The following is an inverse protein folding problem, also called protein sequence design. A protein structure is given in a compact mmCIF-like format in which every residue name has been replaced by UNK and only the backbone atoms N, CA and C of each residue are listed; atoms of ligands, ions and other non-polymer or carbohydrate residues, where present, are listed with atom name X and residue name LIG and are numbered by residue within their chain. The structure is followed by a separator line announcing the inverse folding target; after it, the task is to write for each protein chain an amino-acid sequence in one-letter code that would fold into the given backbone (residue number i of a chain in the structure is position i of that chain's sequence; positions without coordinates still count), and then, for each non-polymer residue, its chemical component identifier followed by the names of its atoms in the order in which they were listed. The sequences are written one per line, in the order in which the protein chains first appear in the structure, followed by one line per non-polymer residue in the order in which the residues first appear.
data_IF_960292350337
#
_entry.id   IF_960292350337
#
_cell.length_a   1.000
_cell.length_b   1.000
_cell.length_c   1.000
_cell.angle_alpha   90.00
_cell.angle_beta   90.00
_cell.angle_gamma   90.00
#
_symmetry.space_group_name_H-M   'P 1'
#
loop_
_entity.id
_entity.type
_entity.pdbx_description
1 polymer ?
#
# COMPACT_ATOMS: atom_id res chain seq x y z
N UNK A 1 4.70 -17.67 -29.16
CA UNK A 1 3.73 -18.87 -28.32
C UNK A 1 4.29 -20.44 -28.35
N UNK A 2 3.50 -21.15 -27.58
CA UNK A 2 4.16 -22.54 -27.56
C UNK A 2 3.46 -23.63 -28.74
N UNK A 3 3.63 -23.91 -29.16
CA UNK A 3 3.06 -24.71 -29.82
C UNK A 3 1.12 -25.42 -29.91
N UNK A 4 0.93 -25.88 -28.46
CA UNK A 4 0.51 -25.74 -28.55
C UNK A 4 -1.06 -24.64 -28.05
N UNK A 5 -0.24 -23.28 -28.09
CA UNK A 5 -0.93 -22.42 -27.96
C UNK A 5 -1.44 -21.99 -29.24
N UNK A 6 -1.00 -21.77 -30.44
CA UNK A 6 -0.86 -21.17 -31.33
C UNK A 6 -2.37 -21.19 -31.92
N UNK A 7 -2.93 -22.03 -32.11
CA UNK A 7 -4.41 -21.57 -32.40
C UNK A 7 -4.67 -20.78 -31.79
N UNK A 8 -4.78 -20.39 -30.29
CA UNK A 8 -5.16 -19.41 -29.55
C UNK A 8 -4.46 -17.78 -29.86
N UNK A 9 -3.78 -17.76 -30.45
CA UNK A 9 -2.70 -16.75 -30.49
C UNK A 9 -3.12 -15.35 -31.28
N UNK A 10 -3.50 -14.64 -30.35
CA UNK A 10 -4.26 -13.34 -31.44
C UNK A 10 -5.46 -13.43 -31.71
N UNK A 11 -6.09 -14.72 -31.75
CA UNK A 11 -7.67 -15.27 -32.30
C UNK A 11 -8.27 -13.98 -32.57
N UNK A 12 -9.26 -13.28 -31.23
CA UNK A 12 -10.04 -12.43 -31.67
C UNK A 12 -9.66 -11.42 -32.93
N UNK A 13 -8.50 -10.91 -32.76
CA UNK A 13 -8.16 -10.43 -34.03
C UNK A 13 -8.03 -10.59 -34.94
N UNK A 14 -7.65 -11.90 -35.23
CA UNK A 14 -7.26 -12.51 -36.19
C UNK A 14 -8.76 -12.95 -36.91
N UNK A 15 -9.57 -13.34 -36.28
CA UNK A 15 -10.99 -13.80 -36.41
C UNK A 15 -11.90 -12.45 -37.10
N UNK A 16 -11.83 -11.36 -36.33
CA UNK A 16 -12.08 -10.20 -37.12
C UNK A 16 -11.63 -9.76 -38.40
N UNK A 17 -10.35 -9.65 -38.13
CA UNK A 17 -9.66 -9.30 -39.27
C UNK A 17 -10.28 -10.29 -40.72
N UNK A 18 -10.52 -11.30 -40.32
CA UNK A 18 -11.75 -12.76 -41.52
C UNK A 18 -12.70 -12.09 -41.71
N UNK A 19 -13.20 -12.01 -40.62
CA UNK A 19 -15.28 -11.14 -41.08
C UNK A 19 -14.54 -10.31 -41.25
N UNK A 20 -14.34 -9.09 -41.37
CA UNK A 20 -14.24 -7.68 -41.87
C UNK A 20 -13.73 -8.02 -43.32
N UNK A 21 -13.18 -8.73 -43.89
CA UNK A 21 -12.70 -9.26 -45.42
C UNK A 21 -14.21 -9.70 -45.82
N UNK A 22 -14.72 -10.86 -44.95
CA UNK A 22 -15.94 -11.34 -45.54
C UNK A 22 -17.03 -10.79 -45.75
N UNK A 23 -17.12 -9.66 -45.32
CA UNK A 23 -18.14 -8.79 -45.28
C UNK A 23 -17.99 -7.37 -46.55
N UNK A 24 -16.34 -7.86 -47.07
CA UNK A 24 -16.15 -7.07 -47.86
C UNK A 24 -15.52 -5.82 -47.68
N UNK A 25 -14.78 -5.90 -46.65
CA UNK A 25 -13.45 -4.34 -46.04
C UNK A 25 -12.42 -4.78 -46.46
N UNK A 26 -11.82 -3.81 -47.21
CA UNK A 26 -10.50 -3.86 -47.84
C UNK A 26 -9.48 -3.65 -46.77
N UNK A 27 -8.16 -3.98 -46.65
CA UNK A 27 -7.82 -4.54 -45.69
C UNK A 27 -6.53 -3.05 -45.88
N UNK A 28 -6.00 -1.69 -45.30
CA UNK A 28 -5.42 -0.91 -45.66
C UNK A 28 -3.76 -1.22 -45.31
N UNK A 29 -3.45 -2.25 -43.84
CA UNK A 29 -2.52 -2.77 -43.78
C UNK A 29 -2.83 -4.55 -43.30
N UNK A 30 -1.80 -5.39 -42.82
CA UNK A 30 -1.67 -6.65 -42.57
C UNK A 30 -2.07 -6.56 -41.01
N UNK A 31 -2.91 -7.26 -40.39
CA UNK A 31 -3.33 -7.73 -39.18
C UNK A 31 -2.07 -7.54 -38.44
N UNK A 32 -1.84 -6.57 -37.34
CA UNK A 32 -0.84 -6.59 -36.30
C UNK A 32 -1.09 -7.71 -34.94
N UNK A 33 -0.01 -8.60 -34.96
CA UNK A 33 0.12 -9.47 -33.62
C UNK A 33 0.34 -9.18 -32.52
N UNK A 34 0.33 -9.42 -31.61
CA UNK A 34 1.56 -9.01 -30.32
C UNK A 34 1.38 -10.78 -29.07
N UNK A 35 2.23 -10.11 -28.69
CA UNK A 35 2.82 -11.49 -27.68
C UNK A 35 3.24 -11.02 -26.73
N UNK A 36 2.60 -11.29 -25.32
CA UNK A 36 2.98 -10.89 -24.42
C UNK A 36 4.44 -11.75 -23.55
N UNK A 37 4.37 -12.59 -24.22
CA UNK A 37 6.22 -13.59 -23.97
C UNK A 37 7.35 -12.66 -24.51
N UNK A 38 7.09 -11.70 -25.47
CA UNK A 38 8.22 -10.99 -26.06
C UNK A 38 9.15 -10.14 -24.50
N UNK A 39 9.88 -9.51 -25.32
CA UNK A 39 10.63 -9.09 -24.22
C UNK A 39 9.83 -7.37 -23.86
N UNK A 40 9.31 -7.02 -24.46
CA UNK A 40 8.53 -5.52 -24.22
C UNK A 40 7.09 -6.16 -24.32
N UNK A 41 6.45 -7.49 -24.01
CA UNK A 41 5.19 -8.24 -24.46
C UNK A 41 4.63 -8.05 -25.88
N UNK A 42 3.40 -7.54 -25.50
CA UNK A 42 2.34 -7.32 -26.80
C UNK A 42 2.67 -6.09 -27.67
N UNK A 43 4.21 -5.05 -27.08
CA UNK A 43 4.30 -3.87 -27.37
C UNK A 43 5.54 -4.15 -28.26
N UNK A 44 5.90 -5.04 -28.11
CA UNK A 44 6.73 -5.90 -29.12
C UNK A 44 6.40 -5.43 -31.13
N UNK A 45 5.20 -6.14 -30.77
CA UNK A 45 4.52 -6.63 -31.77
C UNK A 45 3.93 -5.75 -32.68
N UNK A 46 3.29 -5.00 -31.96
CA UNK A 46 2.59 -3.17 -31.70
C UNK A 46 3.70 -2.47 -32.80
N UNK A 47 4.89 -1.94 -31.51
CA UNK A 47 6.00 -0.96 -32.11
C UNK A 47 6.25 -1.72 -34.02
N UNK A 48 6.45 -2.73 -34.14
CA UNK A 48 7.08 -3.15 -35.50
C UNK A 48 5.99 -2.91 -36.46
N UNK A 49 4.26 -2.93 -36.14
CA UNK A 49 2.79 -2.43 -37.11
C UNK A 49 2.84 -1.22 -37.26
N UNK A 50 3.00 -0.40 -36.12
CA UNK A 50 2.46 1.27 -36.19
C UNK A 50 3.07 1.51 -37.17
N UNK A 51 4.12 1.79 -37.47
CA UNK A 51 4.59 2.55 -38.56
C UNK A 51 4.26 2.24 -40.37
N UNK A 52 3.78 1.16 -40.26
CA UNK A 52 3.51 0.49 -41.70
C UNK A 52 1.63 0.78 -42.02
N UNK A 53 0.99 1.32 -40.62
CA UNK A 53 -0.22 1.73 -40.75
C UNK A 53 -0.06 3.33 -40.80
N UNK A 54 0.91 3.79 -39.91
CA UNK A 54 0.84 5.27 -40.62
C UNK A 54 1.37 5.66 -42.24
N UNK A 55 2.40 5.37 -42.49
CA UNK A 55 2.81 4.85 -43.76
C UNK A 55 1.32 4.93 -44.84
N UNK A 56 0.37 4.11 -44.61
CA UNK A 56 -0.63 3.58 -45.37
C UNK A 56 -1.67 4.48 -45.27
N UNK A 57 -1.51 5.55 -43.99
CA UNK A 57 -2.51 6.36 -43.80
C UNK A 57 -1.39 8.25 -44.40
N UNK A 58 -0.43 7.93 -44.94
CA UNK A 58 0.31 9.09 -45.83
C UNK A 58 0.50 10.28 -44.53
N UNK A 59 0.40 9.74 -43.20
CA UNK A 59 1.10 10.65 -42.10
C UNK A 59 2.01 10.70 -41.38
N UNK A 60 2.93 9.26 -41.80
CA UNK A 60 4.67 8.83 -41.64
C UNK A 60 5.22 10.04 -41.51
N UNK A 61 5.19 11.43 -42.11
CA UNK A 61 6.24 12.43 -42.17
C UNK A 61 5.91 13.18 -41.29
N UNK A 62 4.57 13.18 -40.39
CA UNK A 62 3.80 14.24 -39.66
C UNK A 62 5.05 13.84 -38.50
N UNK A 63 5.76 15.19 -38.44
CA UNK A 63 6.48 15.11 -36.96
C UNK A 63 5.75 14.83 -36.15
N UNK A 64 5.50 14.38 -34.87
CA UNK A 64 4.98 13.93 -33.85
C UNK A 64 5.26 14.72 -32.90
N UNK A 65 5.02 15.87 -32.34
CA UNK A 65 5.19 16.44 -31.31
C UNK A 65 5.39 15.48 -30.25
N UNK A 66 6.80 16.22 -29.28
CA UNK A 66 6.89 15.07 -28.44
C UNK A 66 5.92 14.37 -27.38
N UNK A 67 6.31 12.94 -27.11
CA UNK A 67 5.66 11.87 -26.75
C UNK A 67 5.46 12.94 -25.16
N UNK A 68 4.10 13.02 -25.06
CA UNK A 68 3.55 13.47 -23.59
C UNK A 68 4.28 12.83 -22.55
N UNK A 69 5.08 13.92 -21.89
CA UNK A 69 5.78 12.96 -20.57
C UNK A 69 5.16 11.94 -19.64
N UNK A 70 5.81 10.64 -19.76
CA UNK A 70 4.84 9.71 -18.90
C UNK A 70 4.05 10.03 -17.86
N UNK A 71 3.37 9.52 -17.60
CA UNK A 71 2.55 10.02 -16.11
C UNK A 71 3.29 9.96 -14.90
N UNK A 72 3.85 10.51 -13.98
CA UNK A 72 4.32 10.18 -12.74
C UNK A 72 3.47 9.01 -11.87
N UNK A 73 4.03 7.83 -11.93
CA UNK A 73 2.97 7.01 -11.25
C UNK A 73 4.07 6.99 -9.42
N UNK A 74 3.26 6.20 -8.60
CA UNK A 74 3.86 6.31 -7.32
C UNK A 74 4.92 5.56 -7.33
N UNK A 75 5.86 4.61 -8.52
CA UNK A 75 6.58 3.65 -8.47
C UNK A 75 7.68 5.34 -8.60
N UNK A 76 7.30 5.91 -9.73
CA UNK A 76 8.59 6.95 -9.48
C UNK A 76 8.21 8.04 -8.55
N UNK A 77 7.72 8.36 -7.96
CA UNK A 77 7.19 9.09 -6.42
C UNK A 77 8.35 8.32 -5.35
N UNK A 78 8.17 7.12 -5.17
CA UNK A 78 8.95 5.81 -4.27
C UNK A 78 10.60 6.37 -4.48
N UNK A 79 10.84 5.94 -5.73
CA UNK A 79 12.05 6.07 -6.14
C UNK A 79 12.80 6.74 -5.97
N UNK A 80 11.90 8.47 -6.04
CA UNK A 80 12.88 9.82 -6.50
C UNK A 80 12.81 9.89 -4.88
N UNK A 81 12.14 9.45 -3.76
CA UNK A 81 11.90 10.01 -2.57
C UNK A 81 13.06 10.15 -1.51
N UNK A 82 14.35 9.33 -2.01
CA UNK A 82 15.35 9.36 -0.86
C UNK A 82 14.66 8.34 0.09
N UNK A 83 14.34 7.25 -0.04
CA UNK A 83 13.83 6.33 0.75
C UNK A 83 12.79 6.45 1.91
N UNK A 84 11.23 7.59 1.04
CA UNK A 84 10.13 7.63 1.66
C UNK A 84 10.58 9.53 2.70
N UNK A 85 11.40 9.57 2.31
CA UNK A 85 11.82 11.01 2.78
C UNK A 85 11.39 12.24 2.08
N UNK A 86 11.19 12.31 0.99
CA UNK A 86 10.61 13.12 -0.13
C UNK A 86 11.17 14.79 0.96
N UNK A 87 9.79 15.56 0.30
CA UNK A 87 10.38 17.05 1.02
C UNK A 87 9.28 17.38 2.22
N UNK A 88 8.88 15.48 3.01
CA UNK A 88 8.12 16.03 4.55
C UNK A 88 8.27 17.05 5.63
N UNK A 89 9.95 17.14 5.67
CA UNK A 89 10.53 17.78 6.76
C UNK A 89 10.15 18.97 5.78
N UNK A 90 10.33 20.24 4.88
CA UNK A 90 10.28 21.12 4.64
C UNK A 90 8.77 21.57 4.41
N UNK A 91 7.88 20.23 4.01
CA UNK A 91 6.15 20.61 3.99
C UNK A 91 5.62 20.56 5.13
N UNK A 92 6.33 19.93 6.57
CA UNK A 92 6.06 19.77 7.78
C UNK A 92 6.26 22.01 8.31
N UNK A 93 7.42 22.44 7.96
CA UNK A 93 7.90 23.43 8.71
C UNK A 93 7.22 24.35 7.72
N UNK A 94 6.47 24.47 6.50
CA UNK A 94 6.01 25.53 5.92
C UNK A 94 4.69 25.59 6.90
N UNK A 95 4.42 26.93 7.37
CA UNK A 95 3.17 27.20 8.15
C UNK A 95 2.16 28.18 7.18
N UNK A 96 2.05 28.12 5.72
CA UNK A 96 1.30 29.47 5.10
C UNK A 96 0.61 28.22 4.56
N UNK A 97 0.30 26.84 4.71
CA UNK A 97 -1.04 26.17 4.12
C UNK A 97 -0.57 24.93 5.08
N UNK A 98 -2.53 24.41 4.86
CA UNK A 98 -2.18 23.17 6.09
C UNK A 98 -2.19 21.68 5.26
N UNK A 99 -2.10 21.95 4.23
CA UNK A 99 -1.12 21.00 3.45
C UNK A 99 0.15 20.25 3.41
N UNK A 100 0.88 18.99 2.55
CA UNK A 100 2.04 18.94 2.08
C UNK A 100 1.72 19.08 0.65
N UNK A 101 3.01 18.90 0.03
CA UNK A 101 3.57 18.21 -1.22
C UNK A 101 2.53 17.31 -2.20
N UNK A 102 1.76 17.02 -3.22
CA UNK A 102 0.82 16.07 -3.47
C UNK A 102 2.35 14.59 -3.65
N UNK A 103 3.29 14.77 -3.93
CA UNK A 103 3.98 13.56 -3.91
C UNK A 103 4.26 13.46 -2.69
N UNK A 104 3.99 14.34 -1.43
CA UNK A 104 4.71 13.70 -0.13
C UNK A 104 3.30 13.03 0.14
N UNK A 105 2.03 13.25 -0.04
CA UNK A 105 1.31 12.44 0.35
C UNK A 105 0.87 10.95 0.13
N UNK A 106 1.38 10.38 -0.88
CA UNK A 106 2.19 9.20 -1.01
C UNK A 106 2.88 8.79 -0.05
N UNK A 107 4.08 9.58 0.35
CA UNK A 107 4.80 9.02 1.04
C UNK A 107 4.87 8.78 2.89
N UNK A 108 3.95 10.13 3.39
CA UNK A 108 3.65 9.76 4.48
C UNK A 108 2.65 8.66 4.72
N UNK A 109 1.94 7.85 3.98
CA UNK A 109 1.48 6.73 4.07
C UNK A 109 2.19 5.79 4.44
N UNK A 110 3.54 5.89 4.07
CA UNK A 110 4.40 5.23 4.70
C UNK A 110 5.00 4.87 6.39
N UNK A 111 4.41 5.89 6.71
CA UNK A 111 4.55 6.71 8.21
C UNK A 111 3.25 6.28 9.15
N UNK A 112 2.37 6.05 8.36
CA UNK A 112 1.59 5.58 8.75
C UNK A 112 0.23 6.82 9.15
N UNK A 113 0.27 7.61 7.92
CA UNK A 113 -0.57 8.86 8.10
C UNK A 113 -0.70 9.35 6.95
N UNK A 114 -1.64 10.08 6.66
CA UNK A 114 -2.11 10.58 5.08
C UNK A 114 -2.95 12.25 5.27
N UNK A 115 -2.66 13.19 4.13
CA UNK A 115 -3.76 14.06 4.62
C UNK A 115 -4.89 13.59 3.78
N UNK A 116 -6.16 14.38 4.55
CA UNK A 116 -7.73 14.71 4.30
C UNK A 116 -7.81 15.98 4.32
N UNK A 117 -8.99 16.18 3.70
CA UNK A 117 -9.25 17.43 4.24
C UNK A 117 -11.43 17.32 4.78
N UNK A 118 -11.70 18.38 5.17
CA UNK A 118 -13.08 18.09 5.50
C UNK A 118 -13.90 18.77 4.12
N UNK A 119 -15.03 16.82 3.81
CA UNK A 119 -15.18 17.11 2.95
C UNK A 119 -16.86 18.07 2.99
N UNK A 120 -17.50 18.40 3.92
CA UNK A 120 -18.64 18.98 4.30
C UNK A 120 -18.45 20.40 3.87
N UNK A 121 -17.09 21.07 4.46
CA UNK A 121 -17.28 22.35 4.32
C UNK A 121 -16.17 22.92 2.36
N UNK A 122 -15.67 21.94 1.79
CA UNK A 122 -14.70 21.93 0.57
C UNK A 122 -15.43 23.26 0.04
N UNK A 123 -16.89 23.09 -0.61
CA UNK A 123 -17.19 23.66 -1.33
C UNK A 123 -17.77 25.53 -0.98
N UNK A 124 -17.98 25.25 0.23
CA UNK A 124 -18.27 26.59 0.74
C UNK A 124 -16.45 27.40 0.70
N UNK A 125 -15.50 26.97 1.11
CA UNK A 125 -14.34 27.58 1.35
C UNK A 125 -13.54 27.72 -0.31
N UNK A 126 -14.10 27.00 -0.96
CA UNK A 126 -13.78 26.85 -2.64
C UNK A 126 -14.62 28.34 -2.84
N UNK A 127 -16.00 28.53 -2.68
CA UNK A 127 -16.56 29.86 -2.95
C UNK A 127 -15.92 31.28 -1.99
N UNK A 128 -15.40 31.08 -1.03
CA UNK A 128 -14.56 32.11 -0.25
C UNK A 128 -13.18 32.30 -0.50
N UNK A 129 -12.62 31.34 -1.96
CA UNK A 129 -11.38 31.38 -2.42
C UNK A 129 -10.58 31.15 -1.23
N UNK A 130 -10.64 30.27 -0.21
CA UNK A 130 -9.95 29.84 0.98
C UNK A 130 -9.30 28.06 0.53
N UNK A 131 -8.04 27.74 0.98
CA UNK A 131 -7.89 26.46 0.53
C UNK A 131 -8.80 25.30 1.56
N UNK A 132 -8.89 24.04 1.41
CA UNK A 132 -9.54 23.29 1.98
C UNK A 132 -8.99 23.10 3.34
N UNK A 133 -10.22 22.58 4.37
CA UNK A 133 -9.92 22.68 5.71
C UNK A 133 -8.81 21.41 5.83
N UNK A 134 -7.81 21.41 5.60
CA UNK A 134 -6.97 20.25 5.71
C UNK A 134 -6.75 19.21 6.56
N UNK A 135 -6.68 18.29 7.23
CA UNK A 135 -5.86 17.50 8.27
C UNK A 135 -5.05 15.93 8.09
N UNK A 136 -5.06 15.37 8.82
CA UNK A 136 -4.32 14.09 8.87
C UNK A 136 -5.04 13.02 9.29
N UNK A 137 -5.13 11.96 8.66
CA UNK A 137 -5.36 10.50 9.53
C UNK A 137 -4.05 10.28 9.90
N UNK A 138 -4.03 9.90 11.36
CA UNK A 138 -3.29 8.75 12.11
C UNK A 138 -3.59 7.68 12.07
N UNK A 139 -2.80 6.50 11.88
CA UNK A 139 -3.23 5.39 11.87
C UNK A 139 -1.66 4.16 12.88
N UNK A 140 -2.19 3.36 13.90
CA UNK A 140 -1.44 2.79 15.10
C UNK A 140 -0.87 1.35 13.85
N UNK A 141 0.03 1.17 14.34
CA UNK A 141 0.49 -0.36 14.55
C UNK A 141 -0.07 -1.16 15.62
N UNK A 142 -0.83 -2.07 15.46
CA UNK A 142 -1.36 -2.90 16.76
C UNK A 142 -1.37 -4.47 16.23
N UNK A 143 -0.40 -5.51 15.92
CA UNK A 143 -0.23 -6.37 15.94
C UNK A 143 -1.61 -7.41 16.41
N UNK A 144 -2.61 -7.93 15.81
CA UNK A 144 -3.78 -8.80 16.79
C UNK A 144 -4.84 -7.80 17.73
N UNK A 145 -5.00 -6.27 17.52
CA UNK A 145 -5.08 -5.29 18.63
C UNK A 145 -5.12 -5.56 19.72
N UNK A 146 -4.04 -5.91 20.15
CA UNK A 146 -3.98 -6.17 21.79
C UNK A 146 -3.63 -4.68 22.23
N UNK A 147 -3.81 -3.83 22.94
CA UNK A 147 -3.58 -2.74 23.64
C UNK A 147 -3.54 -2.84 25.57
N UNK A 148 -2.94 -2.60 26.21
CA UNK A 148 -2.95 -2.38 27.59
C UNK A 148 -3.93 -1.44 28.28
N UNK A 149 -4.86 -1.18 29.40
CA UNK A 149 -5.40 -0.40 29.68
C UNK A 149 -4.64 1.30 29.75
N UNK A 150 -3.53 1.34 30.16
CA UNK A 150 -2.24 2.47 30.25
C UNK A 150 -2.00 2.73 28.74
N UNK A 151 -2.00 1.93 27.51
CA UNK A 151 -1.57 2.63 25.96
C UNK A 151 -3.23 3.10 25.53
N UNK A 152 -4.12 2.40 25.99
CA UNK A 152 -5.46 3.41 25.93
C UNK A 152 -5.46 4.50 26.51
N UNK A 153 -5.48 4.34 27.27
CA UNK A 153 -5.28 5.93 28.35
C UNK A 153 -4.25 6.88 27.51
N UNK A 154 -3.44 6.58 27.84
CA UNK A 154 -2.47 7.41 26.48
C UNK A 154 -2.90 7.86 25.41
N UNK A 155 -3.54 6.94 24.48
CA UNK A 155 -4.00 7.39 23.41
C UNK A 155 -5.16 7.83 23.53
N UNK A 156 -5.96 8.18 24.62
CA UNK A 156 -7.41 8.75 24.75
C UNK A 156 -6.90 10.16 24.96
N UNK A 157 -5.63 10.88 25.86
CA UNK A 157 -5.06 11.63 26.47
C UNK A 157 -4.94 12.39 24.27
N UNK A 158 -4.07 11.63 23.51
CA UNK A 158 -3.47 12.34 22.05
C UNK A 158 -4.90 12.19 21.60
N UNK A 159 -6.24 11.71 21.44
CA UNK A 159 -7.51 12.30 20.81
C UNK A 159 -7.73 13.79 21.76
N UNK A 160 -7.63 13.98 22.91
CA UNK A 160 -8.30 15.12 23.90
C UNK A 160 -6.92 16.66 23.63
N UNK A 161 -5.72 16.17 23.32
CA UNK A 161 -4.83 17.05 22.61
C UNK A 161 -5.07 17.33 21.69
N UNK A 162 -4.57 16.42 20.78
CA UNK A 162 -4.83 16.87 19.31
C UNK A 162 -5.66 16.76 18.32
N UNK A 163 -6.86 15.71 18.47
CA UNK A 163 -7.62 15.21 17.58
C UNK A 163 -8.54 16.12 17.29
N UNK A 164 -8.93 16.07 16.08
CA UNK A 164 -9.54 17.31 15.29
C UNK A 164 -10.73 17.09 15.48
N UNK A 165 -11.16 15.79 15.52
CA UNK A 165 -12.72 15.08 15.41
C UNK A 165 -13.00 14.75 16.95
N UNK A 166 -11.73 15.00 18.04
CA UNK A 166 -11.88 14.45 19.64
C UNK A 166 -12.98 13.05 19.61
N UNK A 167 -12.31 11.76 18.52
CA UNK A 167 -12.30 10.93 18.49
C UNK A 167 -11.51 9.58 17.91
N UNK A 168 -11.13 8.48 18.64
CA UNK A 168 -10.84 7.15 18.37
C UNK A 168 -11.57 6.55 17.49
N UNK A 169 -10.71 5.85 16.09
CA UNK A 169 -11.70 4.86 15.68
C UNK A 169 -11.37 3.56 15.57
N UNK A 170 -11.84 2.66 15.94
CA UNK A 170 -11.25 1.59 15.70
C UNK A 170 -11.70 0.86 14.57
N UNK A 171 -10.79 0.13 13.84
CA UNK A 171 -11.04 -0.61 12.72
C UNK A 171 -11.78 -1.74 12.39
N UNK A 172 -11.97 -2.38 11.38
CA UNK A 172 -11.83 -3.65 11.13
C UNK A 172 -10.41 -4.19 11.12
N UNK A 173 -9.54 -3.57 11.15
CA UNK A 173 -8.44 -4.47 10.88
C UNK A 173 -7.51 -4.00 12.66
N UNK A 174 -8.04 -4.39 13.19
CA UNK A 174 -7.85 -4.60 14.60
C UNK A 174 -6.50 -3.53 15.07
N UNK A 175 -6.76 -2.47 14.62
CA UNK A 175 -6.31 -1.01 15.15
C UNK A 175 -6.80 0.11 15.24
N UNK A 176 -6.48 1.40 15.78
CA UNK A 176 -6.77 2.65 16.03
C UNK A 176 -6.60 3.72 15.00
N UNK A 177 -7.01 4.08 14.74
CA UNK A 177 -6.82 5.98 14.48
C UNK A 177 -7.49 6.75 14.87
N UNK A 178 -6.65 8.33 14.01
CA UNK A 178 -6.90 9.42 14.59
C UNK A 178 -7.66 9.64 13.53
N UNK A 179 -8.43 11.16 13.40
CA UNK A 179 -9.05 12.19 11.47
C UNK A 179 -8.76 13.64 12.36
N UNK A 180 -8.63 14.02 11.04
CA UNK A 180 -8.16 15.72 10.76
C UNK A 180 -7.07 15.98 12.29
N UNK A 181 -6.23 15.52 12.00
CA UNK A 181 -5.25 16.14 13.01
C UNK A 181 -4.52 17.78 12.68
N UNK A 182 -4.14 18.51 12.82
CA UNK A 182 -3.93 19.54 11.74
C UNK A 182 -2.42 19.31 11.87
N UNK A 183 -1.85 19.73 10.72
CA UNK A 183 -0.53 19.66 10.00
C UNK A 183 0.25 20.04 11.67
N UNK A 184 0.47 21.09 12.22
CA UNK A 184 0.44 21.76 13.15
C UNK A 184 0.99 21.07 14.50
N UNK A 185 0.30 19.94 14.71
CA UNK A 185 -0.32 19.40 15.81
C UNK A 185 0.71 17.51 14.89
N UNK A 186 0.82 17.64 14.22
CA UNK A 186 1.35 16.17 13.55
C UNK A 186 2.47 15.56 14.38
N UNK A 187 3.22 16.01 14.59
CA UNK A 187 4.79 15.56 15.13
C UNK A 187 4.40 15.37 16.55
N UNK A 188 3.45 16.58 17.34
CA UNK A 188 3.20 16.08 18.78
C UNK A 188 2.24 14.45 19.18
N UNK A 189 0.81 14.39 18.16
CA UNK A 189 0.01 13.38 18.15
C UNK A 189 1.06 12.05 17.67
N UNK A 190 2.05 12.23 17.21
CA UNK A 190 3.32 11.24 16.70
C UNK A 190 3.93 10.87 18.20
N UNK A 191 4.67 11.58 18.41
CA UNK A 191 4.81 11.68 19.95
C UNK A 191 4.09 11.22 20.75
N UNK A 192 3.29 11.45 21.26
CA UNK A 192 1.97 11.24 21.96
C UNK A 192 1.76 9.26 21.43
N UNK A 193 1.54 8.81 20.64
CA UNK A 193 1.38 7.08 20.70
C UNK A 193 2.57 6.57 20.65
N UNK A 194 3.85 7.35 20.62
CA UNK A 194 5.08 6.68 21.04
C UNK A 194 5.04 6.61 22.42
N UNK A 195 4.89 7.13 23.00
CA UNK A 195 4.44 7.45 24.98
C UNK A 195 3.91 6.06 25.36
N UNK A 196 3.15 5.66 24.36
CA UNK A 196 2.22 5.07 24.65
C UNK A 196 3.40 3.43 24.28
N UNK A 197 4.11 3.43 24.17
CA UNK A 197 5.25 2.18 23.05
C UNK A 197 4.79 1.66 22.28
N UNK A 198 3.75 2.37 21.41
CA UNK A 198 3.01 2.08 20.14
C UNK A 198 3.87 2.91 19.07
N UNK A 199 3.89 2.11 17.83
CA UNK A 199 3.91 3.13 16.31
C UNK A 199 3.08 3.25 15.58
N UNK A 200 3.30 3.57 14.02
CA UNK A 200 2.49 4.36 12.72
C UNK A 200 2.89 3.53 11.86
N UNK A 201 4.41 2.62 11.93
CA UNK A 201 4.85 2.20 10.82
C UNK A 201 4.52 1.03 10.08
N UNK A 202 4.55 1.34 8.74
CA UNK A 202 3.70 0.43 7.89
C UNK A 202 2.16 0.24 8.00
N UNK A 203 1.66 1.02 9.30
CA UNK A 203 0.16 0.79 9.48
C UNK A 203 -0.61 1.51 8.10
N UNK A 204 0.11 2.10 6.92
CA UNK A 204 -0.56 2.32 6.03
C UNK A 204 0.65 2.18 4.52
N UNK A 205 0.68 2.78 3.47
CA UNK A 205 1.35 2.53 1.99
C UNK A 205 1.40 0.99 2.10
N UNK A 206 2.67 0.53 0.56
CA UNK A 206 2.34 -0.59 -0.11
C UNK A 206 3.56 -1.45 0.77
N UNK A 207 3.05 -1.98 1.47
CA UNK A 207 3.72 -2.70 2.69
C UNK A 207 2.93 -3.63 3.31
N UNK A 208 3.50 -4.62 4.08
CA UNK A 208 2.77 -5.44 4.76
C UNK A 208 1.96 -4.67 5.71
N UNK A 209 0.75 -4.59 6.22
CA UNK A 209 0.22 -4.40 6.99
C UNK A 209 -0.41 -4.90 8.46
N UNK A 210 -1.13 -4.23 8.72
CA UNK A 210 -1.02 -4.88 10.72
C UNK A 210 -1.81 -5.96 10.56
N UNK A 211 -0.75 -6.74 10.82
CA UNK A 211 -1.81 -8.26 11.13
C UNK A 211 -2.32 -8.72 11.87
N UNK A 212 -3.96 -9.09 11.51
CA UNK A 212 -4.74 -9.71 12.05
C UNK A 212 -4.60 -11.06 12.57
N UNK A 213 -5.29 -11.40 13.81
CA UNK A 213 -5.71 -12.65 14.41
C UNK A 213 -6.81 -12.53 15.29
N UNK A 214 -7.36 -14.13 15.00
CA UNK A 214 -8.70 -14.18 15.66
C UNK A 214 -8.59 -13.60 17.35
N UNK A 215 -8.96 -12.41 18.04
CA UNK A 215 -8.94 -12.10 19.08
C UNK A 215 -8.98 -12.86 20.41
N UNK A 216 -8.64 -12.39 21.53
CA UNK A 216 -8.87 -12.29 22.93
C UNK A 216 -7.62 -13.28 22.69
N UNK A 217 -6.09 -13.25 23.33
CA UNK A 217 -5.17 -13.97 23.48
C UNK A 217 -5.38 -15.11 24.89
N UNK A 218 -6.19 -14.22 25.75
CA UNK A 218 -6.40 -15.00 26.72
C UNK A 218 -7.53 -16.47 26.97
N UNK A 219 -7.98 -16.33 25.99
CA UNK A 219 -8.74 -17.52 25.46
C UNK A 219 -8.68 -19.14 25.49
N UNK A 220 -7.17 -19.38 25.05
CA UNK A 220 -6.70 -20.21 24.87
C UNK A 220 -5.06 -20.16 24.46
N UNK A 221 -4.40 -21.13 24.93
CA UNK A 221 -2.67 -20.90 24.47
C UNK A 221 -2.85 -21.44 23.00
N UNK A 222 -3.37 -21.75 22.54
CA UNK A 222 -3.49 -21.29 20.37
C UNK A 222 -3.77 -19.81 20.57
N UNK A 223 -4.82 -19.54 21.05
CA UNK A 223 -4.66 -17.92 21.00
C UNK A 223 -3.81 -17.23 21.20
N UNK A 224 -3.11 -17.41 22.42
CA UNK A 224 -1.76 -16.68 22.95
C UNK A 224 -0.93 -16.87 21.69
N UNK A 225 -0.50 -17.92 21.62
CA UNK A 225 0.55 -18.43 20.53
C UNK A 225 -0.22 -17.61 19.12
N UNK A 226 -1.22 -17.61 18.66
CA UNK A 226 -1.16 -16.89 17.56
C UNK A 226 -0.96 -15.50 17.19
N UNK A 227 -0.98 -14.73 18.66
CA UNK A 227 -0.97 -13.48 19.40
C UNK A 227 0.15 -13.06 19.22
N UNK A 228 1.13 -14.47 19.43
CA UNK A 228 2.78 -14.08 19.27
C UNK A 228 3.80 -14.24 17.38
N UNK A 229 2.34 -15.49 17.47
CA UNK A 229 2.64 -15.07 15.76
C UNK A 229 2.80 -14.15 15.03
N UNK A 230 1.50 -13.32 15.40
CA UNK A 230 1.23 -12.34 14.75
C UNK A 230 2.00 -10.56 14.75
N UNK A 231 2.61 -10.52 16.30
CA UNK A 231 3.59 -10.00 16.55
C UNK A 231 5.08 -10.33 15.90
N UNK A 232 5.17 -11.43 15.69
CA UNK A 232 6.39 -11.90 14.80
C UNK A 232 6.55 -11.53 13.49
N UNK A 233 5.30 -11.67 12.53
CA UNK A 233 4.99 -11.79 11.01
C UNK A 233 4.85 -9.87 11.10
N UNK A 234 4.06 -9.30 12.27
CA UNK A 234 4.37 -7.42 12.13
C UNK A 234 6.07 -7.46 11.97
N UNK A 235 6.49 -7.59 13.28
CA UNK A 235 7.89 -7.35 13.06
C UNK A 235 8.89 -7.69 12.15
N UNK A 236 8.63 -8.73 11.46
CA UNK A 236 9.75 -9.39 10.54
C UNK A 236 9.30 -8.45 9.25
N UNK A 237 8.36 -7.96 9.09
CA UNK A 237 7.78 -8.07 7.71
C UNK A 237 7.53 -6.19 7.39
N UNK A 238 7.90 -5.55 8.40
CA UNK A 238 8.22 -3.88 8.61
C UNK A 238 9.53 -3.51 8.03
N UNK A 239 9.30 -2.46 7.28
CA UNK A 239 10.71 -1.30 6.41
C UNK A 239 11.46 -1.63 7.18
N UNK A 240 13.22 -1.40 7.16
CA UNK A 240 14.03 -1.73 7.91
C UNK A 240 15.23 -0.68 7.49
N UNK A 241 14.56 0.49 6.72
CA UNK A 241 15.43 1.64 6.58
C UNK A 241 15.49 2.95 7.77
N UNK A 242 16.57 3.98 7.17
CA UNK A 242 16.68 4.87 8.30
C UNK A 242 15.49 6.10 8.43
N UNK A 243 14.39 5.96 7.68
CA UNK A 243 13.53 7.62 7.15
C UNK A 243 12.56 7.23 8.49
N UNK A 244 12.10 6.02 9.41
CA UNK A 244 11.72 5.96 10.09
C UNK A 244 12.24 6.30 11.62
N UNK A 245 13.40 6.61 11.76
CA UNK A 245 14.12 6.62 13.11
C UNK A 245 15.40 7.40 12.51
N UNK A 246 15.63 8.42 12.67
CA UNK A 246 16.45 9.51 12.62
C UNK A 246 17.23 10.12 13.95
N UNK A 247 18.56 10.38 14.35
CA UNK A 247 19.28 11.08 15.32
C UNK A 247 19.55 11.87 15.44
N UNK A 248 19.46 13.01 15.26
CA UNK A 248 20.25 14.69 15.00
C UNK A 248 21.00 15.08 16.04
N UNK A 249 22.04 15.50 15.66
CA UNK A 249 23.11 16.46 16.81
C UNK A 249 22.49 17.57 16.45
N UNK A 250 21.57 18.55 17.49
CA UNK A 250 21.48 19.56 17.36
C UNK A 250 22.83 20.59 18.26
N UNK A 251 23.52 21.47 17.41
CA UNK A 251 24.31 22.27 17.90
C UNK A 251 23.74 23.55 18.69
N UNK A 252 22.84 23.62 18.94
CA UNK A 252 22.15 24.80 19.73
C UNK A 252 21.16 24.96 18.79
N UNK A 253 20.65 26.29 19.08
CA UNK A 253 18.87 26.62 18.27
C UNK A 253 19.21 27.00 16.84
N UNK A 254 20.15 27.17 16.19
CA UNK A 254 20.38 27.16 14.86
C UNK A 254 20.10 25.56 14.22
N UNK A 255 19.03 25.81 13.49
CA UNK A 255 18.77 24.73 12.59
C UNK A 255 19.72 24.67 11.93
N UNK A 256 20.69 25.27 11.31
CA UNK A 256 21.43 25.14 10.03
C UNK A 256 22.80 24.42 10.23
N UNK A 257 23.12 23.77 12.15
CA UNK A 257 24.12 23.21 12.59
C UNK A 257 23.28 21.97 13.00
N UNK A 258 22.34 21.30 12.37
CA UNK A 258 22.18 19.97 12.48
C UNK A 258 22.82 19.18 11.73
N UNK A 259 23.15 18.25 12.77
CA UNK A 259 23.96 16.94 11.96
C UNK A 259 22.84 15.74 12.49
N UNK A 260 22.24 15.32 10.76
CA UNK A 260 22.35 13.38 10.74
C UNK A 260 23.24 12.30 11.23
N UNK A 261 23.03 12.00 12.62
CA UNK A 261 23.95 10.94 13.31
C UNK A 261 24.05 9.45 11.92
N UNK A 262 25.00 9.00 11.39
CA UNK A 262 25.33 8.46 10.61
C UNK A 262 24.72 8.66 8.91
N UNK A 263 24.59 10.10 8.95
CA UNK A 263 23.73 10.62 7.36
C UNK A 263 25.48 10.30 6.25
N UNK A 264 26.41 9.82 6.34
CA UNK A 264 27.07 9.53 5.85
C UNK A 264 26.92 7.68 5.40
N UNK A 265 26.09 7.05 5.88
CA UNK A 265 25.64 5.54 5.49
C UNK A 265 24.38 5.34 4.67
N UNK A 266 25.11 4.98 3.72
CA UNK A 266 24.14 4.82 2.32
C UNK A 266 23.10 4.33 2.68
N UNK A 267 21.79 4.30 2.47
CA UNK A 267 20.30 3.66 3.30
C UNK A 267 20.13 2.80 2.32
N UNK A 268 18.84 1.86 2.63
CA UNK A 268 19.25 0.73 2.15
C UNK A 268 17.84 -0.22 2.41
N UNK A 269 16.84 -0.33 1.68
CA UNK A 269 15.49 -1.37 2.63
C UNK A 269 15.69 -3.02 1.71
N UNK A 270 16.04 -3.75 2.88
CA UNK A 270 16.43 -4.90 2.55
C UNK A 270 15.35 -6.05 2.18
N UNK A 271 14.23 -5.29 2.49
CA UNK A 271 13.15 -6.07 2.65
C UNK A 271 12.39 -5.94 1.37
N UNK A 272 12.19 -4.86 1.09
CA UNK A 272 11.07 -4.19 -0.06
C UNK A 272 11.58 -4.04 -1.41
N UNK A 273 13.04 -3.31 -1.40
CA UNK A 273 13.29 -2.40 -2.24
C UNK A 273 13.05 -0.85 -2.24
N UNK A 274 13.84 0.02 -3.34
CA UNK A 274 13.47 1.36 -3.51
C UNK A 274 12.02 1.35 -3.89
N UNK A 275 11.56 0.42 -4.78
CA UNK A 275 9.91 0.46 -4.93
C UNK A 275 9.15 -0.24 -4.21
N UNK A 276 9.44 -0.54 -2.86
CA UNK A 276 8.29 -1.72 -2.07
C UNK A 276 7.04 -2.07 -2.88
N UNK A 277 5.89 -2.45 -2.56
CA UNK A 277 4.99 -3.03 -2.94
C UNK A 277 4.45 -2.54 -4.01
N UNK A 278 3.50 -3.02 -5.14
CA UNK A 278 2.93 -2.37 -6.10
C UNK A 278 1.39 -1.83 -5.14
N UNK A 279 1.27 -2.87 -4.07
CA UNK A 279 -0.01 -2.07 -3.34
C UNK A 279 -0.15 -3.18 -1.83
N UNK A 280 -0.78 -2.27 -1.09
CA UNK A 280 -1.07 -2.59 0.37
C UNK A 280 -0.89 -4.39 0.70
N UNK A 281 -0.60 -4.97 1.43
CA UNK A 281 -0.69 -6.62 1.64
C UNK A 281 -0.88 -6.75 3.07
N UNK A 282 -1.98 -7.63 3.13
CA UNK A 282 -2.37 -8.16 4.17
C UNK A 282 -2.26 -9.56 4.56
N UNK A 283 -2.21 -9.64 6.35
CA UNK A 283 -1.87 -11.09 7.16
C UNK A 283 -3.05 -11.39 8.00
N UNK A 284 -3.90 -12.41 7.45
CA UNK A 284 -4.96 -12.49 8.62
C UNK A 284 -4.59 -14.00 9.28
N UNK A 285 -4.64 -14.39 10.62
CA UNK A 285 -4.92 -15.62 10.84
C UNK A 285 -5.88 -15.64 12.02
N UNK A 286 -6.07 -17.23 11.47
CA UNK A 286 -7.19 -17.73 11.80
C UNK A 286 -7.40 -19.17 12.79
N UNK A 287 -8.05 -19.10 14.07
CA UNK A 287 -8.37 -20.72 15.06
C UNK A 287 -9.69 -21.08 14.56
N UNK A 288 -9.32 -22.23 14.06
CA UNK A 288 -11.00 -22.96 13.50
C UNK A 288 -11.71 -23.41 15.17
N UNK A 289 -12.87 -23.45 14.89
CA UNK A 289 -13.74 -23.39 13.61
C UNK A 289 -14.17 -22.19 13.20
N UNK A 290 -13.56 -20.82 14.01
CA UNK A 290 -14.03 -19.81 13.80
C UNK A 290 -13.44 -19.37 12.71
N UNK A 291 -13.98 -18.07 12.01
CA UNK A 291 -13.52 -17.36 11.04
C UNK A 291 -13.75 -15.88 11.06
N UNK A 292 -13.66 -15.15 12.19
CA UNK A 292 -13.86 -14.06 12.82
C UNK A 292 -12.48 -12.57 12.14
N UNK A 293 -11.78 -13.29 11.24
CA UNK A 293 -10.66 -11.98 10.59
C UNK A 293 -11.27 -12.48 9.05
N UNK A 294 -12.09 -13.13 8.23
CA UNK A 294 -12.12 -12.98 6.92
C UNK A 294 -10.83 -13.70 6.58
N UNK A 295 -10.40 -14.98 6.62
CA UNK A 295 -8.73 -15.41 6.35
C UNK A 295 -8.78 -15.77 5.01
N UNK A 296 -10.03 -15.95 4.14
CA UNK A 296 -10.09 -16.22 2.73
C UNK A 296 -10.23 -14.77 2.12
N UNK A 297 -10.12 -13.53 2.34
CA UNK A 297 -10.59 -12.28 1.88
C UNK A 297 -8.86 -11.37 2.05
N UNK A 298 -8.09 -12.28 2.36
CA UNK A 298 -6.46 -11.32 2.56
C UNK A 298 -5.44 -11.98 1.36
N UNK A 299 -4.37 -11.43 1.14
CA UNK A 299 -3.55 -11.47 0.55
C UNK A 299 -2.41 -12.65 0.94
N UNK A 300 -2.46 -13.41 2.29
CA UNK A 300 -2.09 -14.32 2.58
C UNK A 300 -3.16 -14.37 4.03
N UNK A 301 -4.11 -15.86 4.42
CA UNK A 301 -4.28 -16.46 4.91
C UNK A 301 -4.06 -17.43 5.89
N UNK A 302 -3.73 -17.13 7.29
CA UNK A 302 -3.17 -18.46 7.77
C UNK A 302 -4.14 -19.12 8.76
N UNK A 303 -4.92 -20.54 8.42
CA UNK A 303 -5.34 -21.37 9.34
C UNK A 303 -4.92 -21.98 10.36
N UNK A 304 -4.87 -22.34 11.40
CA UNK A 304 -4.22 -22.40 12.84
C UNK A 304 -4.15 -24.23 12.45
N UNK A 305 -3.21 -25.02 12.80
CA UNK A 305 -3.30 -26.13 13.29
C UNK A 305 -2.72 -26.70 14.51
N UNK A 306 -3.81 -26.86 15.02
CA UNK A 306 -3.07 -27.15 16.76
C UNK A 306 -2.80 -28.48 16.70
N UNK A 307 -2.44 -29.51 18.16
CA UNK A 307 -2.62 -30.49 18.00
C UNK A 307 -3.76 -31.42 18.54
N UNK A 308 -3.20 -32.69 18.59
CA UNK A 308 -4.14 -33.15 19.18
C UNK A 308 -5.10 -32.84 20.69
N UNK A 309 -4.14 -32.13 21.37
CA UNK A 309 -4.61 -31.61 22.72
C UNK A 309 -5.10 -30.03 22.96
N UNK A 310 -5.43 -29.24 21.59
CA UNK A 310 -5.16 -28.00 21.48
C UNK A 310 -3.97 -26.63 22.78
N UNK A 311 -3.17 -27.34 22.76
CA UNK A 311 -2.27 -26.85 23.55
C UNK A 311 -1.00 -26.21 23.12
N UNK A 312 -0.98 -26.97 21.53
CA UNK A 312 0.39 -26.48 20.90
C UNK A 312 -0.02 -26.37 20.13
N UNK A 313 0.45 -25.36 18.98
CA UNK A 313 0.31 -25.04 17.34
C UNK A 313 1.49 -25.96 16.40
N UNK A 314 0.81 -26.27 16.09
CA UNK A 314 1.87 -27.28 14.94
C UNK A 314 2.78 -26.31 13.57
N UNK A 315 1.60 -25.56 13.12
CA UNK A 315 1.50 -25.11 11.71
C UNK A 315 0.51 -24.19 11.31
N UNK A 316 0.73 -24.03 9.80
CA UNK A 316 -0.86 -23.07 9.70
C UNK A 316 -0.77 -23.69 7.86
N UNK A 317 -1.96 -24.21 7.65
CA UNK A 317 -2.97 -23.93 6.37
C UNK A 317 -2.64 -22.85 5.91
N UNK A 318 -1.80 -22.73 4.42
CA UNK A 318 -1.46 -21.06 4.19
C UNK A 318 -2.55 -21.19 2.61
N UNK A 319 -2.94 -19.69 2.99
CA UNK A 319 -4.07 -19.34 1.52
C UNK A 319 -3.83 -18.08 1.08
N UNK A 320 -3.49 -18.22 -0.30
CA UNK A 320 -3.04 -16.90 -0.74
C UNK A 320 -3.99 -16.08 -2.10
N UNK A 321 -3.87 -14.80 -2.71
CA UNK A 321 -4.41 -14.24 -3.27
C UNK A 321 -5.81 -14.09 -3.12
N UNK A 322 -6.46 -14.11 -1.72
CA UNK A 322 -7.49 -13.17 -1.27
C UNK A 322 -7.67 -11.87 -1.72
N UNK A 323 -9.04 -10.90 -2.10
CA UNK A 323 -8.89 -9.92 -1.74
C UNK A 323 -11.01 -9.24 -2.32
N UNK A 324 -11.40 -8.76 -1.75
CA UNK A 324 -12.78 -8.19 -2.00
C UNK A 324 -12.54 -7.23 -2.13
N UNK A 325 -11.71 -6.18 -2.92
CA UNK A 325 -11.65 -5.04 -3.36
C UNK A 325 -11.77 -5.05 -5.14
N UNK A 326 -12.72 -3.89 -5.33
CA UNK A 326 -12.92 -3.78 -6.78
C UNK A 326 -12.87 -2.37 -7.09
N UNK A 327 -11.92 -2.20 -8.37
CA UNK A 327 -11.97 -0.47 -8.66
C UNK A 327 -13.07 0.17 -9.80
N UNK A 328 -13.40 1.06 -9.41
CA UNK A 328 -14.45 1.24 -10.17
C UNK A 328 -13.97 1.68 -11.90
N UNK A 329 -14.95 1.33 -12.53
CA UNK A 329 -14.53 1.26 -14.22
C UNK A 329 -13.45 0.17 -14.70
N UNK A 330 -12.90 -0.56 -14.07
CA UNK A 330 -12.04 -1.60 -14.02
C UNK A 330 -12.50 -3.12 -14.26
N UNK A 331 -13.01 -3.42 -14.90
CA UNK A 331 -13.76 -4.78 -14.61
C UNK A 331 -13.12 -5.68 -14.64
N UNK A 332 -12.09 -5.77 -14.97
CA UNK A 332 -11.03 -7.12 -14.73
C UNK A 332 -10.54 -7.10 -13.16
N UNK A 333 -11.49 -5.94 -12.07
CA UNK A 333 -11.24 -6.42 -11.00
C UNK A 333 -12.23 -6.89 -10.02
N UNK A 334 -12.28 -7.96 -9.39
CA UNK A 334 -13.39 -8.62 -9.13
C UNK A 334 -13.15 -9.50 -7.55
N UNK A 335 -14.02 -9.48 -6.31
CA UNK A 335 -13.74 -10.26 -5.14
C UNK A 335 -13.26 -11.62 -5.90
N UNK A 336 -12.22 -11.94 -4.91
CA UNK A 336 -11.23 -13.39 -5.31
C UNK A 336 -11.25 -13.74 -3.63
N UNK A 337 -11.64 -15.12 -3.29
CA UNK A 337 -11.52 -16.05 -2.10
C UNK A 337 -10.20 -16.80 -1.93
N UNK A 338 -9.12 -16.52 -1.04
CA UNK A 338 -7.51 -16.79 -1.57
C UNK A 338 -7.94 -18.26 -1.57
N UNK A 339 -6.87 -18.95 -2.26
CA UNK A 339 -6.83 -20.50 -2.52
C UNK A 339 -5.70 -20.86 -1.71
N UNK A 340 -6.00 -22.28 -1.33
CA UNK A 340 -4.87 -22.97 0.00
C UNK A 340 -3.84 -23.34 -1.05
N UNK A 341 -3.01 -23.02 -0.71
CA UNK A 341 -1.51 -23.22 -1.29
C UNK A 341 -0.72 -24.40 -0.22
N UNK A 342 -0.79 -24.56 0.64
CA UNK A 342 -0.44 -26.26 1.65
C UNK A 342 -0.18 -25.90 3.30
N UNK A 343 0.62 -26.60 3.47
CA UNK A 343 0.87 -26.25 5.08
C UNK A 343 2.29 -26.01 5.00
N UNK A 344 2.79 -24.58 6.01
CA UNK A 344 3.85 -24.80 6.80
C UNK A 344 3.79 -24.81 8.31
N UNK A 345 5.31 -25.02 8.65
CA UNK A 345 5.54 -25.28 10.20
C UNK A 345 5.47 -23.88 10.91
N UNK A 346 5.42 -24.23 12.47
CA UNK A 346 5.54 -22.39 13.00
C UNK A 346 7.14 -22.37 13.08
N UNK A 347 7.92 -23.35 12.85
CA UNK A 347 9.64 -22.94 12.28
C UNK A 347 10.11 -22.74 11.47
N UNK A 348 9.31 -22.65 10.25
CA UNK A 348 9.20 -22.19 8.54
C UNK A 348 8.42 -21.02 8.06
N UNK A 349 7.57 -20.50 9.07
CA UNK A 349 6.60 -19.60 8.56
C UNK A 349 7.66 -18.40 8.84
#
# INVERSE_FOLDING_TARGET
PRPEDAQYYNRPGRDLDRRLAEIGASRMVPVGLGDDQDADGWQTGYKAWEPTLWKALGVDTVEVTEAEPEPITNEHIKVASNYLRGTILEGLADTSTGAICETDTQLTKFHGTYQQFDRDTVDERKEAGLEPSYGFMIRCRLPGGVITPQQWLQLDRVVDDYGGIKSLKITTRQTLQYHMILKRNLKAAMQGINRAMLDTIAACGDVNRNVMCTPNPSLSKIHEQLYETAKFLSESLIPRMNAYHEIWLDRGTDSSKRMLVGGALQDYEPLYGPYYLPRKFKIAIAVPPRNDVDVYAHDVGLVAVPDSTNSKLLGFNVLVGGGMGVTHSMKATYPRLGSVLGFVTCDKL
#
